data_IF_869404923893
#
_entry.id   IF_869404923893
#
_cell.length_a   1.000
_cell.length_b   1.000
_cell.length_c   1.000
_cell.angle_alpha   90.00
_cell.angle_beta   90.00
_cell.angle_gamma   90.00
#
_symmetry.space_group_name_H-M   'P 1'
#
loop_
_entity.id
_entity.type
_entity.pdbx_description
1 polymer ?
#
# COMPACT_ATOMS: atom_id res chain seq x y z
N UNK A 1 -7.39 -13.99 3.19
CA UNK A 1 -6.75 -13.03 3.52
C UNK A 1 -5.80 -12.95 2.51
N UNK A 2 -5.99 -11.93 1.13
CA UNK A 2 -4.48 -11.97 0.71
C UNK A 2 -3.49 -11.20 1.45
N UNK A 3 -1.94 -11.04 0.45
CA UNK A 3 -1.06 -10.95 0.74
C UNK A 3 -0.23 -9.87 -0.40
N UNK A 4 -0.26 -8.90 -0.41
CA UNK A 4 0.99 -8.03 -1.62
C UNK A 4 2.35 -7.83 -0.90
N UNK A 5 3.07 -7.81 -1.68
CA UNK A 5 4.46 -7.26 -1.12
C UNK A 5 4.77 -6.51 -2.10
N UNK A 6 5.45 -5.33 -2.00
CA UNK A 6 5.72 -4.49 -3.08
C UNK A 6 7.17 -4.13 -2.11
N UNK A 7 8.75 -3.68 -3.42
CA UNK A 7 9.65 -3.34 -3.11
C UNK A 7 9.75 -1.96 -3.13
N UNK A 8 10.54 -1.41 -2.63
CA UNK A 8 10.87 0.31 -2.05
C UNK A 8 12.08 0.51 -3.02
N UNK A 9 12.09 1.21 -3.66
CA UNK A 9 14.09 1.58 -4.00
C UNK A 9 14.14 3.17 -3.84
N UNK A 10 15.60 3.30 -4.11
CA UNK A 10 15.55 4.81 -3.80
C UNK A 10 16.55 5.00 -5.45
N UNK A 11 15.31 5.75 -6.47
CA UNK A 11 16.22 6.24 -7.21
C UNK A 11 15.97 7.54 -7.65
N UNK A 12 17.14 8.42 -8.24
CA UNK A 12 18.03 9.57 -9.06
C UNK A 12 17.30 10.78 -7.70
N UNK A 13 17.55 10.43 -6.30
CA UNK A 13 17.00 11.04 -5.21
C UNK A 13 15.56 11.09 -4.49
N UNK A 14 14.77 9.91 -5.66
CA UNK A 14 13.50 9.73 -4.88
C UNK A 14 13.02 8.08 -4.52
N UNK A 15 12.58 8.04 -3.37
CA UNK A 15 11.49 7.27 -3.08
C UNK A 15 10.58 6.74 -4.58
N UNK A 16 10.75 5.66 -4.45
CA UNK A 16 9.41 4.94 -5.36
C UNK A 16 9.28 3.42 -5.22
N UNK A 17 7.73 2.99 -5.43
CA UNK A 17 7.57 1.49 -5.46
C UNK A 17 8.01 0.91 -6.72
N UNK A 18 8.72 -0.03 -6.82
CA UNK A 18 8.81 -1.11 -8.41
C UNK A 18 7.94 -1.34 -8.73
N UNK A 19 8.28 -1.03 -9.84
CA UNK A 19 6.95 -1.78 -11.14
C UNK A 19 5.58 -0.93 -10.81
N UNK A 20 5.61 0.04 -10.01
CA UNK A 20 4.12 1.03 -9.55
C UNK A 20 4.67 2.52 -10.16
N UNK A 21 3.93 3.08 -11.49
CA UNK A 21 4.10 4.19 -11.97
C UNK A 21 3.17 5.15 -11.32
N UNK A 22 3.12 6.21 -11.51
CA UNK A 22 2.73 7.38 -10.85
C UNK A 22 2.87 7.86 -9.48
N UNK A 23 4.08 7.44 -8.81
CA UNK A 23 4.26 7.06 -7.14
C UNK A 23 5.53 7.73 -7.38
N UNK A 24 6.16 8.57 -6.44
CA UNK A 24 7.46 8.54 -5.87
C UNK A 24 7.49 9.59 -4.56
N UNK A 25 8.43 9.82 -3.95
CA UNK A 25 8.38 11.24 -3.02
C UNK A 25 10.14 11.41 -2.96
N UNK A 26 10.00 12.81 -3.30
CA UNK A 26 11.36 12.72 -3.27
C UNK A 26 12.19 13.01 -1.86
N UNK A 27 13.58 12.88 -1.58
CA UNK A 27 13.94 12.49 -0.56
C UNK A 27 14.59 13.96 0.31
N UNK A 28 14.76 14.89 -0.94
CA UNK A 28 15.24 16.26 -0.59
C UNK A 28 13.86 17.48 0.37
N UNK A 29 12.83 17.18 -0.26
CA UNK A 29 11.31 17.63 -0.31
C UNK A 29 9.94 16.66 0.22
N UNK A 30 10.04 16.18 0.88
CA UNK A 30 9.39 14.42 1.22
C UNK A 30 7.86 15.45 0.94
N UNK A 31 7.21 14.96 0.07
CA UNK A 31 5.82 15.62 0.28
C UNK A 31 4.86 14.19 -0.28
N UNK A 32 3.79 13.58 0.82
CA UNK A 32 3.86 12.39 0.04
C UNK A 32 2.28 13.18 -0.16
N UNK A 33 2.13 12.32 -1.55
CA UNK A 33 0.25 12.50 -2.21
C UNK A 33 -0.15 11.42 -1.55
N UNK A 34 -1.52 11.28 -0.83
CA UNK A 34 -2.08 10.26 -0.33
C UNK A 34 -2.67 9.73 -1.74
N UNK A 35 -3.43 10.81 -2.36
CA UNK A 35 -4.14 10.24 -3.41
C UNK A 35 -3.80 9.34 -4.42
N UNK A 36 -2.39 9.69 -5.22
CA UNK A 36 -1.14 8.96 -5.75
C UNK A 36 -0.70 7.66 -5.08
N UNK A 37 -0.74 8.00 -3.62
CA UNK A 37 -0.47 6.48 -2.46
C UNK A 37 -1.79 5.44 -3.02
N UNK A 38 -2.98 6.18 -2.47
CA UNK A 38 -3.96 5.08 -2.72
C UNK A 38 -4.23 4.52 -3.85
N UNK A 39 -4.12 5.49 -5.31
CA UNK A 39 -4.57 4.67 -6.53
C UNK A 39 -2.74 3.85 -6.89
N UNK A 40 -1.87 3.62 -6.53
CA UNK A 40 -0.29 3.00 -6.42
C UNK A 40 -0.75 1.61 -5.88
N UNK A 41 -1.56 1.69 -4.51
CA UNK A 41 -1.13 0.20 -3.70
C UNK A 41 -2.71 -0.31 -3.30
N UNK A 42 -3.15 0.87 -3.24
CA UNK A 42 -5.06 0.32 -2.92
C UNK A 42 -6.56 0.45 -3.78
N UNK A 43 -6.36 0.77 -4.64
CA UNK A 43 -7.24 0.89 -5.90
C UNK A 43 -7.66 0.13 -6.28
N UNK A 44 -7.05 -1.27 -6.37
CA UNK A 44 -7.40 -2.65 -6.90
C UNK A 44 -7.67 -3.55 -6.07
N UNK A 45 -7.43 -2.93 -4.83
CA UNK A 45 -7.92 -4.00 -3.50
C UNK A 45 -9.38 -4.23 -3.10
N UNK A 46 -10.29 -5.13 -3.55
CA UNK A 46 -11.19 -6.00 -3.41
C UNK A 46 -11.49 -6.27 -2.29
N UNK A 47 -10.63 -6.99 -1.49
CA UNK A 47 -10.83 -7.91 -0.58
C UNK A 47 -9.89 -7.56 0.36
N UNK A 48 -9.91 -8.21 1.85
CA UNK A 48 -9.08 -8.21 2.77
C UNK A 48 -7.54 -8.54 2.64
N UNK A 49 -7.13 -7.38 2.45
CA UNK A 49 -5.50 -7.52 1.96
C UNK A 49 -4.54 -6.83 2.80
N UNK A 50 -3.31 -7.84 3.06
CA UNK A 50 -2.14 -7.08 3.61
C UNK A 50 -1.31 -6.85 2.83
N UNK A 51 -0.81 -5.39 2.94
CA UNK A 51 0.30 -4.76 1.58
C UNK A 51 1.29 -5.05 2.65
N UNK A 52 3.01 -5.51 2.67
CA UNK A 52 4.39 -5.03 3.04
C UNK A 52 5.05 -4.42 1.97
N UNK A 53 5.39 -3.50 2.27
CA UNK A 53 6.77 -2.91 1.50
C UNK A 53 7.83 -3.23 1.95
N UNK A 54 9.14 -3.55 1.40
CA UNK A 54 10.21 -4.52 1.11
C UNK A 54 11.19 -3.08 0.71
N UNK A 55 12.47 -2.72 1.76
CA UNK A 55 13.15 -1.80 0.94
C UNK A 55 14.44 -2.25 0.11
N UNK A 56 14.94 -1.13 -0.72
CA UNK A 56 16.29 -2.22 -1.46
C UNK A 56 17.09 -1.74 -0.63
N UNK A 57 18.45 -2.33 -0.73
CA UNK A 57 19.41 -2.28 -0.17
C UNK A 57 20.06 -0.45 -0.30
N UNK A 58 19.89 0.15 -1.31
CA UNK A 58 20.77 1.63 -1.54
C UNK A 58 19.62 2.26 -0.72
N UNK A 59 18.28 2.01 -0.36
CA UNK A 59 17.11 2.84 0.20
C UNK A 59 17.74 2.56 1.77
N UNK A 60 18.73 1.43 2.04
CA UNK A 60 18.91 1.38 3.48
C UNK A 60 20.17 1.63 3.65
N UNK A 61 20.97 2.23 2.75
CA UNK A 61 22.08 2.93 2.93
C UNK A 61 21.50 4.34 3.62
N UNK A 62 20.53 4.98 2.60
CA UNK A 62 20.61 6.41 2.66
C UNK A 62 19.70 7.12 4.31
N UNK A 63 20.61 7.24 5.03
CA UNK A 63 19.37 7.92 6.28
C UNK A 63 18.27 7.88 6.36
N UNK A 64 17.92 9.41 5.18
CA UNK A 64 16.94 10.28 5.31
C UNK A 64 15.38 9.05 4.51
N UNK A 65 16.20 8.40 3.53
CA UNK A 65 15.23 7.80 2.63
C UNK A 65 14.48 7.01 3.67
N UNK A 66 15.41 5.77 4.39
CA UNK A 66 14.91 5.16 5.77
C UNK A 66 14.30 5.32 6.47
N UNK A 67 14.28 6.69 7.07
CA UNK A 67 13.51 7.51 7.90
C UNK A 67 11.99 7.46 6.97
N UNK A 68 11.65 7.91 5.87
CA UNK A 68 10.41 8.33 5.05
C UNK A 68 10.42 6.53 4.93
N UNK A 69 10.66 6.06 4.75
CA UNK A 69 10.34 4.81 4.21
C UNK A 69 9.43 3.62 5.15
N UNK A 70 10.32 4.07 6.80
CA UNK A 70 9.82 3.40 7.86
C UNK A 70 8.23 4.36 8.23
N UNK A 71 7.98 5.63 7.48
CA UNK A 71 6.85 6.55 7.79
C UNK A 71 5.76 5.83 6.98
N UNK A 72 6.22 5.54 5.24
CA UNK A 72 5.40 5.33 4.53
C UNK A 72 4.72 3.96 5.03
N UNK A 73 5.76 2.57 5.59
CA UNK A 73 5.20 1.38 5.84
C UNK A 73 4.25 1.62 6.77
N UNK A 74 4.27 2.25 7.75
CA UNK A 74 3.60 2.48 9.44
C UNK A 74 1.73 3.17 8.62
N UNK A 75 1.81 4.09 7.63
CA UNK A 75 1.22 5.01 7.34
C UNK A 75 0.42 3.18 6.26
N UNK A 76 0.90 2.58 5.54
CA UNK A 76 0.54 1.44 4.49
C UNK A 76 -0.26 0.62 5.81
N UNK A 77 0.71 0.18 6.44
CA UNK A 77 0.38 -1.01 7.42
C UNK A 77 -0.83 -0.46 8.40
N UNK A 78 -1.04 0.78 8.54
CA UNK A 78 -2.24 1.39 9.31
C UNK A 78 -3.52 1.68 8.87
N UNK A 79 -3.69 1.65 7.25
CA UNK A 79 -4.34 1.89 5.88
C UNK A 79 -5.01 0.60 6.12
N UNK A 80 -3.99 -0.57 5.71
CA UNK A 80 -4.55 -2.01 5.53
C UNK A 80 -4.98 -2.64 7.02
N UNK A 81 -4.75 -1.94 8.02
CA UNK A 81 -5.51 -3.00 9.65
C UNK A 81 -7.12 -1.97 9.29
N UNK A 82 -7.08 -0.70 9.03
CA UNK A 82 -8.20 0.09 9.00
C UNK A 82 -9.89 -0.43 8.25
N UNK A 83 -9.22 -0.66 7.07
CA UNK A 83 -9.66 -0.91 5.47
C UNK A 83 -10.77 -2.51 5.47
N UNK A 84 -9.22 -3.50 6.55
CA UNK A 84 -9.70 -5.20 5.86
C UNK A 84 -10.62 -5.38 6.53
N UNK A 85 -11.50 -5.08 7.70
CA UNK A 85 -12.72 -5.16 8.48
C UNK A 85 -13.70 -4.70 7.58
N UNK A 86 -13.77 -3.67 6.78
CA UNK A 86 -15.21 -3.24 6.36
C UNK A 86 -14.87 -4.46 4.84
N UNK A 87 -13.40 -4.24 4.56
CA UNK A 87 -13.88 -5.22 3.37
C UNK A 87 -14.49 -7.12 3.14
N UNK A 88 -14.37 -6.82 4.87
CA UNK A 88 -14.44 -8.69 5.00
C UNK A 88 -16.24 -9.11 4.99
N UNK A 89 -16.76 -7.40 6.22
CA UNK A 89 -18.10 -7.44 6.27
C UNK A 89 -18.87 -7.28 4.78
N UNK A 90 -18.04 -6.11 4.12
CA UNK A 90 -18.53 -6.69 2.29
C UNK A 90 -18.91 -7.55 1.48
N UNK A 91 -17.40 -8.73 1.48
CA UNK A 91 -17.30 -9.82 0.74
C UNK A 91 -18.31 -10.93 1.75
N UNK A 92 -18.47 -10.95 3.05
CA UNK A 92 -19.52 -12.02 4.16
C UNK A 92 -21.32 -11.31 3.23
N UNK A 93 -21.47 -9.97 3.18
CA UNK A 93 -22.58 -9.56 2.76
C UNK A 93 -22.85 -10.20 1.29
N UNK A 94 -21.69 -9.84 0.52
CA UNK A 94 -22.36 -10.18 -1.08
C UNK A 94 -22.63 -11.97 -0.95
N UNK A 95 -21.73 -12.89 -0.51
CA UNK A 95 -22.15 -13.89 -0.69
C UNK A 95 -23.84 -14.07 -0.13
N UNK A 96 -24.10 -13.66 0.82
CA UNK A 96 -25.12 -14.00 1.04
C UNK A 96 -26.69 -13.50 0.41
N UNK A 97 -26.14 -12.69 -0.49
CA UNK A 97 -27.38 -11.23 -1.45
C UNK A 97 -27.15 -12.98 -2.77
N UNK A 98 -25.82 -13.78 -2.82
CA UNK A 98 -25.79 -14.24 -4.42
C UNK A 98 -27.01 -16.07 -4.20
N UNK A 99 -26.93 -16.12 -2.22
CA UNK A 99 -27.66 -17.34 -1.92
C UNK A 99 -28.79 -17.00 -2.23
N UNK A 100 -29.63 -16.01 -1.75
CA UNK A 100 -31.17 -15.51 -1.23
C UNK A 100 -31.83 -15.68 -3.02
N UNK A 101 -30.69 -15.21 -3.64
CA UNK A 101 -31.23 -14.41 -5.25
C UNK A 101 -31.82 -16.14 -5.97
N UNK A 102 -31.54 -17.46 -4.92
CA UNK A 102 -32.05 -18.47 -5.84
C UNK A 102 -33.04 -18.92 -5.48
N UNK A 103 -33.88 -18.51 -4.93
CA UNK A 103 -35.55 -19.13 -4.71
C UNK A 103 -37.04 -18.46 -5.06
#
# INVERSE_FOLDING_TARGET
>A
MVQKTYRVGLKDGKIAIEGVDGFSIAVEDPKLNVGKLYSALFAAIDRPTTISLEPTTELKQDQKARSFFESLKKIVDGACEKMNPGLAEIAVKAEQLDADGSK
#
